data_IF_217692179409
#
_entry.id   IF_217692179409
#
_cell.length_a   1.000
_cell.length_b   1.000
_cell.length_c   1.000
_cell.angle_alpha   90.00
_cell.angle_beta   90.00
_cell.angle_gamma   90.00
#
_symmetry.space_group_name_H-M   'P 1'
#
loop_
_entity.id
_entity.type
_entity.pdbx_description
1 polymer ?
#
# COMPACT_ATOMS: atom_id res chain seq x y z
N UNK A 1 23.45 11.44 -0.49
CA UNK A 1 24.32 12.04 0.86
C UNK A 1 25.63 12.57 0.02
N UNK A 2 25.94 13.51 0.21
CA UNK A 2 27.36 14.30 -0.36
C UNK A 2 28.69 13.21 0.63
N UNK A 3 29.85 12.92 -0.23
CA UNK A 3 30.63 12.10 0.21
C UNK A 3 31.37 12.55 0.89
N UNK A 4 31.75 13.28 1.53
CA UNK A 4 32.50 13.92 1.98
C UNK A 4 31.77 14.26 3.73
N UNK A 5 30.34 13.82 3.88
CA UNK A 5 29.71 13.35 5.10
C UNK A 5 29.86 12.37 5.68
N UNK A 6 29.81 11.62 4.40
CA UNK A 6 30.16 9.83 4.68
C UNK A 6 31.24 9.66 5.25
N UNK A 7 32.71 9.94 4.39
CA UNK A 7 33.92 10.16 4.75
C UNK A 7 34.82 10.27 5.85
N UNK A 8 33.65 11.96 6.62
CA UNK A 8 34.09 12.13 7.63
C UNK A 8 33.68 12.02 9.29
N UNK A 9 32.94 10.37 8.89
CA UNK A 9 33.19 9.69 10.31
C UNK A 9 33.42 8.02 11.03
N UNK A 10 33.85 7.90 11.87
CA UNK A 10 34.75 6.44 11.79
C UNK A 10 33.89 5.34 11.18
N UNK A 11 32.25 5.29 11.11
CA UNK A 11 31.50 4.57 10.59
C UNK A 11 30.90 5.45 9.22
N UNK A 12 30.73 5.78 8.83
CA UNK A 12 30.07 6.35 8.25
C UNK A 12 28.66 6.50 8.44
N UNK A 13 27.99 6.98 7.17
CA UNK A 13 26.25 7.09 7.29
C UNK A 13 25.73 5.31 7.57
N UNK A 14 25.11 5.28 8.31
CA UNK A 14 24.08 4.54 8.68
C UNK A 14 22.78 4.78 8.14
N UNK A 15 21.90 3.99 8.03
CA UNK A 15 20.45 4.11 7.49
C UNK A 15 19.43 3.06 8.01
N UNK A 16 18.30 3.29 8.25
CA UNK A 16 17.54 2.10 8.38
C UNK A 16 16.44 2.33 7.00
N UNK A 17 16.44 1.14 6.21
CA UNK A 17 15.24 1.47 5.45
C UNK A 17 14.68 0.20 5.59
N UNK A 18 13.31 0.50 5.22
CA UNK A 18 11.76 0.19 5.54
C UNK A 18 11.15 -1.18 4.21
N UNK A 19 12.38 -1.80 4.28
CA UNK A 19 12.45 -2.73 3.42
C UNK A 19 13.14 -4.24 3.20
N UNK A 20 13.06 -4.87 3.30
CA UNK A 20 13.88 -6.24 2.90
C UNK A 20 14.88 -5.93 1.69
N UNK A 21 16.03 -5.24 1.60
CA UNK A 21 17.05 -4.84 0.26
C UNK A 21 17.82 -5.83 -0.66
N UNK A 22 17.42 -6.32 -1.71
CA UNK A 22 17.42 -5.01 -2.28
C UNK A 22 16.19 -4.52 -3.34
N UNK A 23 15.05 -5.37 -2.66
CA UNK A 23 13.51 -5.17 -2.68
C UNK A 23 13.30 -3.63 -2.40
N UNK A 24 12.69 -2.76 -3.23
CA UNK A 24 11.82 -1.71 -2.63
C UNK A 24 13.15 -0.54 -2.26
N UNK A 25 14.01 -0.34 -2.93
CA UNK A 25 15.14 1.33 -2.79
C UNK A 25 14.25 1.96 -3.07
N UNK A 26 14.30 3.19 -2.38
CA UNK A 26 13.84 4.41 -2.80
C UNK A 26 12.81 4.77 -1.28
N UNK A 27 11.62 6.02 -2.15
CA UNK A 27 11.05 6.85 -1.14
C UNK A 27 9.97 6.17 -0.25
N UNK A 28 9.34 5.23 -0.80
CA UNK A 28 7.92 4.83 -0.44
C UNK A 28 7.70 3.51 -0.38
N UNK A 29 9.11 2.72 0.22
CA UNK A 29 8.90 1.25 0.55
C UNK A 29 7.51 0.90 1.37
N UNK A 30 7.17 0.88 2.47
CA UNK A 30 6.12 0.68 2.93
C UNK A 30 4.87 0.46 2.04
N UNK A 31 4.12 1.78 1.47
CA UNK A 31 3.06 1.79 0.36
C UNK A 31 3.29 0.62 -0.48
N UNK A 32 4.72 0.79 -1.34
CA UNK A 32 4.75 0.16 -2.55
C UNK A 32 4.73 -1.44 -2.48
N UNK A 33 5.07 -2.11 -0.79
CA UNK A 33 5.16 -3.33 -0.39
C UNK A 33 3.34 -4.00 -0.48
N UNK A 34 2.72 -2.95 0.23
CA UNK A 34 0.84 -3.23 0.38
C UNK A 34 0.61 -3.02 -0.78
N UNK A 35 0.66 -1.76 -1.71
CA UNK A 35 0.09 -1.93 -3.15
C UNK A 35 0.48 -3.22 -3.74
N UNK A 36 2.27 -3.64 -4.05
CA UNK A 36 2.49 -5.02 -4.72
C UNK A 36 1.73 -6.33 -3.95
N UNK A 37 1.09 -6.33 -2.80
CA UNK A 37 0.92 -7.46 -2.00
C UNK A 37 1.33 -8.08 -1.49
N UNK A 38 2.38 -7.89 -0.99
CA UNK A 38 3.92 -8.48 -0.66
C UNK A 38 3.27 -9.42 0.46
N UNK A 39 3.68 -10.23 0.88
CA UNK A 39 3.22 -11.22 1.93
C UNK A 39 4.05 -10.91 3.22
N UNK A 40 5.46 -10.36 2.82
CA UNK A 40 6.41 -10.52 3.87
C UNK A 40 7.10 -8.69 3.30
N UNK A 41 7.99 -7.92 4.30
CA UNK A 41 8.27 -6.74 4.27
C UNK A 41 9.29 -6.79 5.60
N UNK A 42 10.10 -5.43 5.84
CA UNK A 42 11.15 -5.64 6.66
C UNK A 42 11.65 -4.43 6.87
N UNK A 43 12.77 -4.32 7.60
CA UNK A 43 13.99 -3.74 7.63
C UNK A 43 15.06 -4.48 7.67
N UNK A 44 15.98 -3.01 7.18
CA UNK A 44 17.67 -2.89 6.66
C UNK A 44 18.46 -2.22 7.73
N UNK A 45 19.01 -2.45 8.06
CA UNK A 45 19.69 -1.40 8.63
C UNK A 45 21.43 -1.51 7.81
N UNK A 46 21.71 -0.30 7.26
CA UNK A 46 22.39 -0.40 6.38
C UNK A 46 23.41 0.64 6.23
N UNK A 47 24.91 0.42 5.92
CA UNK A 47 25.67 1.22 5.09
C UNK A 47 25.37 2.13 4.22
N UNK A 48 25.31 3.37 4.48
CA UNK A 48 25.01 4.55 3.14
C UNK A 48 26.57 4.64 2.42
N UNK A 49 25.81 4.69 1.41
CA UNK A 49 26.82 5.05 0.13
C UNK A 49 26.27 6.07 -0.71
N UNK A 50 26.83 6.62 -2.04
CA UNK A 50 26.27 7.49 -2.86
C UNK A 50 24.63 7.07 -3.47
N UNK A 51 25.14 5.88 -4.12
CA UNK A 51 23.85 5.31 -4.35
C UNK A 51 22.13 5.45 -3.58
N UNK A 52 21.75 5.39 -4.53
CA UNK A 52 20.31 5.36 -3.43
C UNK A 52 19.74 3.85 -2.98
N UNK A 53 20.01 3.97 -1.45
CA UNK A 53 19.77 2.81 -1.23
C UNK A 53 20.60 1.46 -1.66
N UNK A 54 21.78 1.70 -2.08
CA UNK A 54 22.97 0.69 -2.47
C UNK A 54 23.40 0.07 -2.02
N UNK A 55 23.80 0.92 -0.34
CA UNK A 55 24.99 0.03 0.24
C UNK A 55 24.67 -1.27 1.12
N UNK A 56 25.67 -2.09 1.34
CA UNK A 56 25.85 -2.72 2.06
C UNK A 56 24.55 -3.15 3.43
N UNK A 57 23.93 -4.50 3.95
CA UNK A 57 23.23 -4.74 5.03
C UNK A 57 24.00 -5.02 6.12
N UNK A 58 23.72 -4.71 7.33
CA UNK A 58 24.13 -5.24 8.54
C UNK A 58 23.75 -6.33 9.10
N UNK A 59 22.19 -5.76 9.10
CA UNK A 59 20.97 -6.12 9.60
C UNK A 59 19.71 -6.40 9.20
N UNK A 60 18.85 -7.70 8.70
CA UNK A 60 18.01 -7.62 8.29
C UNK A 60 16.88 -8.05 9.36
N UNK A 61 15.65 -7.59 9.32
CA UNK A 61 14.29 -8.44 10.01
C UNK A 61 12.98 -8.25 9.48
N UNK A 62 12.42 -9.44 8.94
CA UNK A 62 11.11 -9.74 8.85
C UNK A 62 9.72 -9.46 9.36
N UNK A 63 9.11 -8.80 8.73
CA UNK A 63 8.05 -8.59 9.59
C UNK A 63 6.68 -8.93 8.48
N UNK A 64 5.56 -9.77 8.78
CA UNK A 64 4.64 -10.06 7.93
C UNK A 64 3.71 -9.00 7.48
N UNK A 65 3.20 -8.89 6.61
CA UNK A 65 2.05 -7.96 5.97
C UNK A 65 0.42 -8.40 6.55
N UNK A 66 -0.10 -7.93 7.25
CA UNK A 66 -1.44 -9.03 7.66
C UNK A 66 -2.27 -8.40 6.59
N UNK A 67 -3.70 -9.48 6.52
CA UNK A 67 -4.50 -8.69 5.24
C UNK A 67 -4.92 -7.22 5.00
N UNK A 68 -5.03 -7.06 6.79
CA UNK A 68 -5.89 -5.58 7.22
C UNK A 68 -4.80 -4.92 7.32
N UNK A 69 -3.38 -4.82 7.37
CA UNK A 69 -2.39 -3.96 7.38
C UNK A 69 -2.40 -2.82 6.43
N UNK A 70 -2.15 -1.50 7.36
CA UNK A 70 -2.58 -0.14 6.75
C UNK A 70 -0.96 0.33 6.30
N UNK A 71 -0.71 1.50 5.70
CA UNK A 71 0.52 2.33 5.65
C UNK A 71 0.90 3.10 7.14
N UNK A 72 0.37 3.37 7.83
CA UNK A 72 0.22 3.97 8.81
C UNK A 72 0.56 2.71 10.06
N UNK A 73 -0.23 2.27 9.84
CA UNK A 73 0.00 0.30 11.26
C UNK A 73 1.09 -0.27 11.01
N UNK A 74 1.83 -0.34 9.73
CA UNK A 74 3.22 -0.83 8.94
C UNK A 74 4.02 -0.45 9.64
N UNK A 75 3.98 1.29 8.90
CA UNK A 75 4.88 2.26 9.61
C UNK A 75 5.23 2.13 11.14
N UNK A 76 4.59 1.94 11.89
CA UNK A 76 4.88 2.26 13.75
C UNK A 76 4.98 0.98 13.92
N UNK A 77 4.75 -0.46 13.22
CA UNK A 77 5.46 -1.72 13.66
C UNK A 77 6.80 -1.90 12.73
N UNK A 78 7.35 -1.24 11.39
CA UNK A 78 8.03 -1.14 11.10
C UNK A 78 9.50 -0.61 11.83
N UNK A 79 8.98 0.78 12.26
CA UNK A 79 9.71 1.73 13.46
C UNK A 79 10.23 1.40 14.16
N UNK A 80 9.17 0.54 14.63
CA UNK A 80 9.73 -0.41 16.43
C UNK A 80 11.07 -1.22 15.75
N UNK A 81 10.72 -2.54 15.07
CA UNK A 81 11.56 -3.21 14.73
C UNK A 81 12.65 -2.37 14.36
N UNK A 82 12.93 -1.48 13.47
CA UNK A 82 13.75 -1.10 12.84
C UNK A 82 14.95 -0.11 13.61
N UNK A 83 14.09 0.54 15.13
CA UNK A 83 14.52 0.70 16.15
C UNK A 83 16.12 0.31 16.81
N UNK A 84 15.30 -1.29 17.00
CA UNK A 84 15.61 -2.14 17.77
C UNK A 84 16.96 -2.81 17.23
N UNK A 85 16.81 -2.83 15.44
CA UNK A 85 17.55 -3.38 15.06
C UNK A 85 19.21 -2.28 14.79
N UNK A 86 18.63 -1.05 14.59
CA UNK A 86 20.06 0.35 14.94
C UNK A 86 20.46 0.05 16.11
N UNK A 87 20.30 -0.35 16.96
CA UNK A 87 20.76 -0.17 18.44
C UNK A 87 21.62 -1.42 18.44
N UNK A 88 21.36 -2.04 17.87
CA UNK A 88 22.09 -3.70 18.08
C UNK A 88 23.42 -3.53 17.10
N UNK A 89 23.34 -2.72 15.91
CA UNK A 89 23.75 -2.51 14.90
C UNK A 89 25.06 -1.57 15.75
N UNK A 90 24.41 -0.25 15.96
CA UNK A 90 25.58 0.48 16.52
C UNK A 90 26.74 0.07 17.76
N UNK A 91 25.67 -1.06 18.43
CA UNK A 91 26.70 -2.00 19.39
C UNK A 91 27.51 -3.06 18.95
N UNK A 92 27.29 -2.79 18.07
CA UNK A 92 28.05 -4.13 16.72
C UNK A 92 28.94 -3.42 16.38
N UNK A 93 29.09 -1.79 15.91
CA UNK A 93 29.90 -1.46 15.27
C UNK A 93 31.09 -1.00 16.28
N UNK A 94 30.45 -0.08 17.37
CA UNK A 94 31.67 0.41 18.44
C UNK A 94 32.26 -0.83 19.04
N UNK A 95 32.00 -2.26 18.99
CA UNK A 95 32.61 -3.34 19.66
C UNK A 95 33.52 -3.88 18.21
N UNK A 96 33.43 -3.14 17.25
CA UNK A 96 34.29 -3.86 16.10
C UNK A 96 33.51 -5.20 15.28
N UNK A 97 32.76 -5.55 16.02
CA UNK A 97 32.05 -6.97 15.77
C UNK A 97 31.22 -6.59 14.39
N UNK A 98 30.70 -5.53 13.84
CA UNK A 98 29.54 -5.86 12.87
C UNK A 98 30.12 -6.07 11.37
N UNK A 99 29.59 -6.74 10.68
CA UNK A 99 29.76 -6.91 9.32
C UNK A 99 28.55 -6.81 8.21
N UNK A 100 28.54 -5.58 6.98
CA UNK A 100 27.89 -5.75 6.18
C UNK A 100 28.08 -6.42 5.19
N UNK A 101 26.82 -7.08 4.53
CA UNK A 101 26.67 -7.78 3.43
C UNK A 101 26.39 -7.25 2.37
N UNK A 102 26.93 -6.86 0.95
CA UNK A 102 26.55 -6.38 0.02
C UNK A 102 25.19 -6.76 -0.43
N UNK A 103 24.41 -5.97 -0.95
CA UNK A 103 23.07 -6.50 -1.84
C UNK A 103 23.38 -7.10 -2.95
N UNK A 104 22.58 -8.30 -3.27
CA UNK A 104 22.27 -9.35 -4.54
C UNK A 104 21.61 -8.66 -5.25
N UNK A 105 22.42 -8.72 -6.89
CA UNK A 105 21.80 -7.51 -7.87
C UNK A 105 20.73 -7.89 -8.39
N UNK A 106 20.47 -9.82 -7.71
CA UNK A 106 18.61 -9.96 -7.92
C UNK A 106 18.25 -9.22 -7.18
N UNK A 107 16.50 -9.29 -7.64
CA UNK A 107 15.45 -8.80 -7.11
C UNK A 107 15.07 -7.61 -6.76
N UNK A 108 16.48 -6.42 -7.37
CA UNK A 108 16.49 -4.95 -7.15
C UNK A 108 15.03 -4.20 -7.80
N UNK A 109 14.54 -3.82 -6.88
CA UNK A 109 13.14 -3.23 -7.62
C UNK A 109 13.08 -1.38 -6.36
N UNK A 110 12.31 -0.97 -7.36
CA UNK A 110 11.92 1.07 -7.10
C UNK A 110 11.38 1.04 -6.27
N UNK A 111 10.57 1.03 -5.29
CA UNK A 111 9.92 2.22 -4.63
C UNK A 111 9.80 3.75 -4.77
N UNK A 112 9.34 4.25 -5.72
CA UNK A 112 9.18 5.69 -6.32
C UNK A 112 8.23 6.29 -5.22
N UNK A 113 8.78 7.54 -5.03
CA UNK A 113 7.85 8.50 -4.06
C UNK A 113 6.22 8.49 -4.65
N UNK A 114 5.47 7.99 -4.28
CA UNK A 114 3.75 8.38 -4.37
C UNK A 114 3.67 9.78 -4.56
N UNK A 115 2.69 9.77 -5.74
CA UNK A 115 2.28 10.83 -6.01
C UNK A 115 0.79 11.15 -6.50
N UNK A 116 -0.26 12.44 -6.63
CA UNK A 116 -1.43 12.47 -6.49
C UNK A 116 -2.00 11.11 -7.54
N UNK A 117 -1.66 11.45 -8.82
CA UNK A 117 -1.79 9.89 -9.65
C UNK A 117 -1.82 8.69 -8.79
N UNK A 118 -1.09 7.88 -8.47
CA UNK A 118 -1.09 7.18 -8.17
C UNK A 118 -1.89 6.66 -6.99
N UNK A 119 -2.95 7.88 -6.69
CA UNK A 119 -4.22 7.47 -5.79
C UNK A 119 -5.26 7.42 -6.62
N UNK A 120 -5.60 7.79 -7.81
CA UNK A 120 -6.60 7.70 -8.76
C UNK A 120 -7.12 6.28 -9.40
N UNK A 121 -8.06 5.82 -8.52
CA UNK A 121 -8.52 4.70 -9.08
C UNK A 121 -9.50 4.39 -10.41
N UNK A 122 -8.64 3.61 -11.24
CA UNK A 122 -9.33 3.32 -12.74
C UNK A 122 -9.86 1.76 -12.24
N UNK A 123 -11.49 1.77 -12.12
CA UNK A 123 -12.13 0.76 -11.79
C UNK A 123 -11.92 -0.48 -12.98
N UNK A 124 -11.59 0.27 -14.24
CA UNK A 124 -11.33 -1.04 -15.36
C UNK A 124 -9.93 -1.43 -15.36
N UNK A 125 -9.08 -0.76 -14.66
CA UNK A 125 -7.85 -1.60 -14.39
C UNK A 125 -7.64 -2.11 -13.24
N UNK A 126 -8.27 -2.64 -12.33
CA UNK A 126 -8.48 -2.79 -11.00
C UNK A 126 -9.08 -4.14 -10.14
N UNK A 127 -8.32 -5.01 -10.14
CA UNK A 127 -9.18 -5.85 -8.80
C UNK A 127 -10.14 -5.31 -7.86
N UNK A 128 -11.08 -5.82 -7.17
CA UNK A 128 -11.10 -5.86 -5.91
C UNK A 128 -10.55 -5.78 -4.99
N UNK A 129 -9.57 -6.62 -5.03
CA UNK A 129 -8.39 -6.72 -4.13
C UNK A 129 -7.07 -5.69 -4.15
N UNK A 130 -7.00 -5.34 -5.45
CA UNK A 130 -6.32 -4.12 -5.44
C UNK A 130 -6.34 -2.63 -5.16
N UNK A 131 -7.77 -2.45 -5.23
CA UNK A 131 -8.50 -1.67 -4.62
C UNK A 131 -8.42 -1.43 -2.99
N UNK A 132 -8.82 -2.68 -2.55
CA UNK A 132 -8.57 -2.40 -1.25
C UNK A 132 -6.79 -2.39 -0.78
N UNK A 133 -6.02 -3.06 -1.01
CA UNK A 133 -4.56 -2.74 -1.41
C UNK A 133 -4.10 -1.23 -1.48
N UNK A 134 -5.11 -0.41 -2.44
CA UNK A 134 -5.03 0.71 -2.63
C UNK A 134 -5.41 1.66 -1.33
N UNK A 135 -6.24 1.53 -0.89
CA UNK A 135 -7.07 2.17 0.05
C UNK A 135 -6.16 2.11 1.02
N UNK A 136 -6.00 0.89 1.78
CA UNK A 136 -4.73 0.60 2.64
C UNK A 136 -3.42 0.66 2.59
N UNK A 137 -3.02 1.28 1.84
CA UNK A 137 -1.49 1.83 0.97
C UNK A 137 -1.51 3.28 1.20
N UNK A 138 -2.53 3.97 0.40
CA UNK A 138 -2.90 5.27 -0.28
C UNK A 138 -3.55 6.40 1.16
N UNK A 139 -3.75 5.67 2.49
CA UNK A 139 -4.38 6.18 3.57
C UNK A 139 -3.08 6.60 4.63
N UNK A 140 -2.89 7.92 5.00
CA UNK A 140 -3.85 9.40 4.78
C UNK A 140 -3.37 10.16 3.14
N UNK A 141 -2.46 9.77 2.85
CA UNK A 141 -1.69 10.37 1.25
C UNK A 141 -1.24 9.26 0.17
N UNK A 142 -1.72 9.49 -1.20
CA UNK A 142 -2.61 10.61 -1.26
C UNK A 142 -4.14 10.79 -1.70
N UNK A 143 -4.48 9.20 -0.92
CA UNK A 143 -5.85 8.97 -0.77
C UNK A 143 -6.22 8.21 -2.10
N UNK A 144 -7.48 7.58 -2.15
CA UNK A 144 -7.75 6.77 -3.13
C UNK A 144 -8.83 7.41 -3.57
N UNK A 145 -8.92 8.07 -4.49
CA UNK A 145 -9.90 9.03 -5.46
C UNK A 145 -10.32 8.26 -6.48
N UNK A 146 -11.87 8.21 -6.52
CA UNK A 146 -12.88 7.36 -7.93
C UNK A 146 -14.09 7.83 -8.24
N UNK A 147 -14.50 7.58 -9.49
CA UNK A 147 -15.49 8.13 -9.48
C UNK A 147 -16.86 7.01 -9.12
N UNK A 148 -17.77 7.79 -8.56
CA UNK A 148 -18.71 6.83 -8.11
C UNK A 148 -20.22 7.65 -8.54
N UNK A 149 -20.80 6.64 -9.40
CA UNK A 149 -22.37 7.60 -9.75
C UNK A 149 -21.82 8.75 -10.26
N UNK A 150 -21.11 9.02 -11.12
CA UNK A 150 -20.40 10.49 -12.02
C UNK A 150 -19.99 11.67 -11.24
N UNK A 151 -20.02 10.91 -10.02
CA UNK A 151 -18.85 11.65 -9.15
C UNK A 151 -17.60 11.19 -8.58
N UNK A 152 -16.48 12.02 -8.71
CA UNK A 152 -15.71 12.21 -7.53
C UNK A 152 -15.69 11.94 -6.27
N UNK A 153 -15.42 11.21 -5.56
CA UNK A 153 -15.32 10.78 -4.13
C UNK A 153 -13.73 10.38 -3.91
N UNK A 154 -13.63 10.59 -2.51
CA UNK A 154 -12.45 9.71 -1.80
C UNK A 154 -13.39 8.20 -1.13
N UNK A 155 -12.52 7.31 -1.54
CA UNK A 155 -13.08 5.89 -0.99
C UNK A 155 -11.78 6.17 0.43
N UNK A 156 -12.27 6.19 1.59
CA UNK A 156 -11.88 6.00 3.03
C UNK A 156 -11.67 4.83 3.63
N UNK A 157 -12.93 3.73 3.17
CA UNK A 157 -13.31 2.56 3.90
C UNK A 157 -13.98 1.53 3.31
N UNK A 158 -13.40 0.10 3.10
CA UNK A 158 -14.16 -0.84 2.33
C UNK A 158 -13.53 -2.15 2.62
N UNK A 159 -13.92 -3.05 1.50
CA UNK A 159 -13.36 -4.49 1.18
C UNK A 159 -13.37 -4.73 0.33
N UNK A 160 -12.86 -6.06 -0.51
CA UNK A 160 -13.53 -6.75 -1.70
C UNK A 160 -14.42 -7.94 -0.60
N UNK A 161 -15.51 -8.34 -1.53
CA UNK A 161 -16.32 -9.61 -1.25
C UNK A 161 -16.25 -10.27 -1.86
N UNK A 162 -16.17 -11.73 -1.86
CA UNK A 162 -15.38 -12.97 -2.37
C UNK A 162 -16.75 -13.44 -3.23
N UNK A 163 -16.60 -13.81 -4.26
CA UNK A 163 -17.89 -14.16 -4.96
C UNK A 163 -17.46 -13.38 -6.43
N UNK A 164 -17.94 -14.17 -7.83
CA UNK A 164 -17.54 -13.44 -8.76
C UNK A 164 -18.63 -12.67 -9.12
N UNK A 165 -18.42 -11.60 -10.07
CA UNK A 165 -19.42 -10.54 -10.87
C UNK A 165 -21.01 -11.31 -11.04
N UNK A 166 -20.97 -12.56 -11.01
CA UNK A 166 -22.14 -13.34 -11.74
C UNK A 166 -22.74 -14.01 -10.30
N UNK A 167 -22.39 -13.94 -9.16
CA UNK A 167 -22.80 -14.68 -8.02
C UNK A 167 -23.40 -13.52 -7.74
N UNK A 168 -24.57 -12.50 -8.32
CA UNK A 168 -25.01 -11.49 -7.23
C UNK A 168 -26.09 -12.01 -7.49
N UNK A 169 -27.02 -12.27 -6.49
CA UNK A 169 -28.50 -12.43 -5.74
C UNK A 169 -29.20 -11.88 -6.61
N UNK A 170 -30.33 -11.35 -8.09
CA UNK A 170 -30.54 -10.04 -7.84
C UNK A 170 -31.25 -10.29 -9.44
N UNK A 171 -30.40 -11.09 -9.98
CA UNK A 171 -31.01 -11.85 -11.46
C UNK A 171 -31.77 -12.72 -11.82
N UNK A 172 -32.69 -12.49 -11.02
CA UNK A 172 -34.14 -13.55 -10.55
C UNK A 172 -34.83 -13.68 -12.08
N UNK A 173 -34.89 -14.13 -12.99
CA UNK A 173 -36.26 -14.27 -13.56
C UNK A 173 -35.26 -13.99 -15.56
N UNK A 174 -34.12 -14.68 -15.90
CA UNK A 174 -33.81 -14.97 -16.94
C UNK A 174 -33.04 -15.76 -16.96
N UNK A 175 -33.31 -17.34 -17.60
CA UNK A 175 -32.20 -17.96 -18.63
C UNK A 175 -31.34 -17.12 -19.54
N UNK A 176 -30.29 -17.92 -19.71
CA UNK A 176 -29.28 -17.46 -20.40
C UNK A 176 -28.91 -15.47 -21.15
N UNK A 177 -27.85 -15.00 -19.98
CA UNK A 177 -27.22 -14.44 -20.99
C UNK A 177 -26.24 -13.40 -19.47
N UNK A 178 -25.02 -13.35 -18.95
CA UNK A 178 -24.33 -13.15 -18.13
C UNK A 178 -24.25 -11.52 -18.40
N UNK A 179 -25.53 -10.79 -17.96
CA UNK A 179 -25.49 -9.40 -17.90
C UNK A 179 -24.06 -8.55 -17.49
N UNK A 180 -22.92 -8.55 -17.87
CA UNK A 180 -21.82 -7.79 -17.76
C UNK A 180 -22.22 -6.48 -17.33
N UNK A 181 -22.03 -6.65 -16.03
CA UNK A 181 -21.71 -4.93 -15.86
C UNK A 181 -20.89 -4.10 -15.34
N UNK A 182 -20.78 -3.36 -15.43
CA UNK A 182 -19.53 -2.19 -16.31
C UNK A 182 -18.85 -2.41 -14.77
N UNK A 183 -17.66 -1.98 -14.93
CA UNK A 183 -16.63 -1.78 -13.98
C UNK A 183 -16.96 -0.13 -13.33
N UNK A 184 -16.90 -0.18 -12.34
CA UNK A 184 -17.06 1.33 -11.59
C UNK A 184 -19.11 1.74 -11.47
N UNK A 185 -19.78 0.73 -11.56
CA UNK A 185 -20.95 0.30 -11.96
C UNK A 185 -21.54 0.24 -10.20
N UNK A 186 -22.40 0.72 -9.36
CA UNK A 186 -22.70 0.22 -8.55
C UNK A 186 -23.59 -0.80 -8.93
N UNK A 187 -23.67 -2.23 -8.22
CA UNK A 187 -24.18 -3.10 -8.49
C UNK A 187 -25.68 -3.31 -7.38
N UNK A 188 -25.32 -3.13 -5.96
CA UNK A 188 -26.43 -2.95 -4.90
C UNK A 188 -25.98 -1.79 -4.02
N UNK A 189 -26.79 -1.26 -2.95
CA UNK A 189 -26.68 -1.19 -2.02
C UNK A 189 -26.97 -2.00 -0.60
N UNK A 190 -26.27 -2.36 0.11
CA UNK A 190 -26.57 -3.03 1.16
C UNK A 190 -26.28 -2.15 2.53
N UNK A 191 -27.12 -2.28 3.46
CA UNK A 191 -27.75 -1.22 4.48
C UNK A 191 -27.05 0.46 4.29
N UNK A 192 -25.81 0.57 5.24
CA UNK A 192 -25.43 1.69 4.44
C UNK A 192 -23.87 2.08 3.91
N UNK A 193 -23.46 0.52 3.11
CA UNK A 193 -22.37 0.11 2.06
C UNK A 193 -23.15 -0.09 0.92
N UNK A 194 -22.42 0.52 0.14
CA UNK A 194 -22.09 -0.01 -1.81
C UNK A 194 -21.40 -0.93 -2.16
N UNK A 195 -21.86 -1.98 -2.75
CA UNK A 195 -21.12 -3.03 -3.40
C UNK A 195 -21.26 -2.01 -5.45
N UNK A 196 -20.06 -1.95 -5.11
CA UNK A 196 -19.22 -1.52 -7.09
C UNK A 196 -18.23 -2.66 -7.99
N UNK A 197 -18.95 -2.82 -8.96
CA UNK A 197 -17.91 -3.78 -9.74
C UNK A 197 -16.76 -2.96 -9.52
N UNK A 198 -15.76 -3.96 -9.47
CA UNK A 198 -14.44 -3.72 -10.30
C UNK A 198 -13.95 -4.63 -11.68
N UNK A 199 -12.79 -4.44 -12.26
CA UNK A 199 -12.38 -5.08 -12.95
C UNK A 199 -12.74 -6.26 -13.08
N UNK A 200 -12.27 -7.25 -11.58
CA UNK A 200 -12.69 -8.34 -11.15
C UNK A 200 -13.01 -8.60 -10.17
N UNK A 201 -14.04 -9.46 -9.58
CA UNK A 201 -14.72 -9.45 -8.15
C UNK A 201 -15.40 -8.32 -7.83
N UNK A 202 -15.83 -8.08 -6.42
CA UNK A 202 -16.46 -6.91 -6.18
C UNK A 202 -16.25 -6.00 -5.37
N UNK A 203 -16.18 -4.47 -5.07
CA UNK A 203 -15.69 -3.90 -4.04
C UNK A 203 -16.57 -3.48 -2.93
N UNK A 204 -17.06 -3.87 -1.53
CA UNK A 204 -18.29 -2.85 -0.69
C UNK A 204 -17.61 -1.66 -0.16
N UNK A 205 -18.06 -0.50 -0.64
CA UNK A 205 -17.38 0.47 -0.36
C UNK A 205 -18.29 1.18 0.88
N UNK A 206 -17.61 1.42 2.12
CA UNK A 206 -17.96 1.47 3.69
C UNK A 206 -18.42 2.84 3.32
N UNK A 207 -17.47 4.10 3.73
CA UNK A 207 -17.07 5.03 3.86
C UNK A 207 -16.66 5.79 2.58
N UNK A 208 -17.36 7.01 1.89
CA UNK A 208 -16.63 7.77 1.00
C UNK A 208 -16.53 9.36 1.37
N UNK A 209 -15.86 10.26 0.60
CA UNK A 209 -15.85 11.88 1.08
C UNK A 209 -15.31 12.24 -0.47
N UNK A 210 -16.36 12.99 -0.70
CA UNK A 210 -16.89 14.45 -1.42
C UNK A 210 -15.71 15.03 -1.32
N UNK A 211 -15.33 15.93 -2.50
CA UNK A 211 -14.36 17.24 -1.98
C UNK A 211 -15.04 17.99 -0.95
N UNK A 212 -14.34 18.76 -0.21
CA UNK A 212 -14.59 19.59 0.41
C UNK A 212 -15.78 19.70 1.89
N UNK A 213 -16.30 17.87 1.63
CA UNK A 213 -17.78 17.45 2.55
C UNK A 213 -17.13 16.55 3.24
N UNK A 214 -17.88 16.72 4.64
CA UNK A 214 -17.55 15.42 5.59
C UNK A 214 -17.78 14.01 4.87
N UNK A 215 -17.04 13.29 5.94
CA UNK A 215 -17.19 11.54 5.19
C UNK A 215 -18.73 11.13 5.84
N UNK A 216 -18.79 10.44 4.76
CA UNK A 216 -19.90 9.66 4.81
C UNK A 216 -20.44 8.02 4.45
N UNK A 217 -21.41 7.93 5.02
CA UNK A 217 -21.40 6.42 4.21
C UNK A 217 -22.02 6.11 2.91
N UNK A 218 -21.66 5.34 1.58
CA UNK A 218 -21.23 5.23 0.52
C UNK A 218 -22.94 4.62 0.51
N UNK A 219 -24.01 4.57 1.20
CA UNK A 219 -25.25 4.39 0.90
C UNK A 219 -25.80 5.90 1.05
N UNK A 220 -25.75 6.72 2.33
CA UNK A 220 -25.71 7.86 2.22
C UNK A 220 -25.61 9.26 1.01
N UNK A 221 -24.55 9.22 0.24
CA UNK A 221 -23.80 9.71 -1.01
C UNK A 221 -24.85 9.67 -1.90
N UNK A 222 -24.97 7.81 -2.15
CA UNK A 222 -25.83 7.79 -2.97
C UNK A 222 -26.99 8.26 -3.05
N UNK A 223 -27.56 8.58 -2.29
CA UNK A 223 -29.04 8.40 -1.86
C UNK A 223 -29.24 10.12 -2.80
N UNK A 224 -28.66 10.54 -1.69
CA UNK A 224 -28.39 12.34 -2.28
C UNK A 224 -28.49 12.36 -3.80
N UNK A 225 -27.82 11.72 -4.48
CA UNK A 225 -27.53 11.82 -6.42
C UNK A 225 -28.45 11.59 -6.90
N UNK A 226 -29.64 10.69 -6.39
CA UNK A 226 -31.08 10.39 -6.69
C UNK A 226 -32.23 11.69 -7.31
#
# INVERSE_FOLDING_TARGET
>A
MPRTLLDGHRFGGVNVHASLLPRWRGAAPIARAILAGDPVTGVCVMKMEVGLDTGPVYARREVAIDAEATAAGLTQTLAIAGAEELVAVLAALERGAAAATPQPEEGVTHAARLTREDGVLDWEARSAEEVDRMVRALDPWPGVTADLAGATVRILSGRPIGGRQRDVPGAEGSSSSATIVPSGSVVRIEGESALVAAATGLYRIDTVQSPGRRAMSAAAFLRGRR
#
